data_IF_749376588071
#
_entry.id   IF_749376588071
#
_cell.length_a   1.000
_cell.length_b   1.000
_cell.length_c   1.000
_cell.angle_alpha   90.00
_cell.angle_beta   90.00
_cell.angle_gamma   90.00
#
_symmetry.space_group_name_H-M   'P 1'
#
loop_
_entity.id
_entity.type
_entity.pdbx_description
1 polymer ?
#
# COMPACT_ATOMS: atom_id res chain seq x y z
N UNK A 1 1.68 19.69 4.69
CA UNK A 1 0.71 19.65 4.91
C UNK A 1 0.84 19.01 2.96
N UNK A 2 0.83 17.58 3.30
CA UNK A 2 1.37 17.01 1.78
C UNK A 2 0.78 15.82 1.55
N UNK A 3 -0.30 15.25 2.57
CA UNK A 3 -0.33 13.90 2.65
C UNK A 3 -1.91 13.46 1.52
N UNK A 4 -2.04 14.22 0.75
CA UNK A 4 -3.58 14.56 -0.10
C UNK A 4 -3.26 14.31 -1.47
N UNK A 5 -2.01 14.22 -1.86
CA UNK A 5 -2.29 14.46 -3.75
C UNK A 5 -1.84 12.87 -4.44
N UNK A 6 -1.97 11.69 -3.56
CA UNK A 6 -1.53 10.28 -4.27
C UNK A 6 -2.54 10.21 -5.06
N UNK A 7 -3.71 9.88 -4.09
CA UNK A 7 -5.15 9.24 -4.67
C UNK A 7 -5.34 9.90 -5.62
N UNK A 8 -5.37 11.31 -6.03
CA UNK A 8 -5.93 12.08 -7.27
C UNK A 8 -4.75 11.93 -8.11
N UNK A 9 -3.26 11.79 -8.52
CA UNK A 9 -2.48 11.74 -9.30
C UNK A 9 -2.88 10.44 -10.70
N UNK A 10 -3.49 9.15 -9.70
CA UNK A 10 -3.64 8.10 -10.06
C UNK A 10 -4.64 8.09 -11.00
N UNK A 11 -6.01 8.52 -10.36
CA UNK A 11 -7.15 8.87 -11.24
C UNK A 11 -7.30 9.42 -12.23
N UNK A 12 -6.05 10.24 -13.03
CA UNK A 12 -6.12 11.06 -14.01
C UNK A 12 -5.50 10.56 -15.66
N UNK A 13 -4.47 9.41 -15.12
CA UNK A 13 -4.41 8.63 -16.35
C UNK A 13 -3.04 8.65 -17.28
N UNK A 14 -1.75 8.68 -17.10
CA UNK A 14 -0.62 8.94 -17.73
C UNK A 14 0.55 8.90 -17.45
N UNK A 15 1.72 8.29 -18.29
CA UNK A 15 3.20 8.05 -17.80
C UNK A 15 3.49 8.79 -16.83
N UNK A 16 3.64 10.30 -17.25
CA UNK A 16 4.11 11.15 -16.51
C UNK A 16 3.54 11.08 -15.16
N UNK A 17 2.24 10.92 -15.19
CA UNK A 17 1.66 10.98 -13.48
C UNK A 17 2.59 9.17 -12.76
N UNK A 18 2.38 8.36 -13.57
CA UNK A 18 2.96 7.54 -12.97
C UNK A 18 4.15 7.59 -12.42
N UNK A 19 5.05 8.12 -13.01
CA UNK A 19 6.43 8.34 -12.76
C UNK A 19 6.71 9.49 -11.90
N UNK A 20 5.59 10.54 -11.60
CA UNK A 20 5.64 11.73 -10.40
C UNK A 20 4.75 10.89 -9.26
N UNK A 21 3.90 9.96 -9.25
CA UNK A 21 3.75 9.44 -8.10
C UNK A 21 4.99 8.27 -7.55
N UNK A 22 5.70 7.85 -8.53
CA UNK A 22 6.49 6.72 -8.39
C UNK A 22 7.75 7.40 -7.56
N UNK A 23 7.57 8.49 -7.62
CA UNK A 23 9.37 9.55 -7.51
C UNK A 23 8.46 10.00 -5.86
N UNK A 24 7.62 10.87 -5.94
CA UNK A 24 6.75 11.10 -4.31
C UNK A 24 7.22 10.05 -3.41
N UNK A 25 6.75 8.62 -3.87
CA UNK A 25 6.16 7.71 -3.14
C UNK A 25 7.62 7.19 -2.42
N UNK A 26 8.48 7.01 -3.32
CA UNK A 26 9.73 6.44 -3.14
C UNK A 26 10.60 7.53 -1.75
N UNK A 27 10.16 8.44 -2.41
CA UNK A 27 10.97 9.76 -1.18
C UNK A 27 10.07 9.69 0.19
N UNK A 28 8.95 9.52 0.06
CA UNK A 28 8.08 9.53 1.08
C UNK A 28 8.32 7.74 1.83
N UNK A 29 8.79 6.91 1.73
CA UNK A 29 9.61 5.42 1.77
C UNK A 29 11.05 6.01 2.74
N UNK A 30 11.81 6.59 1.47
CA UNK A 30 13.08 6.72 2.17
C UNK A 30 13.18 7.68 3.54
N UNK A 31 12.11 8.98 3.75
CA UNK A 31 12.14 9.59 4.56
C UNK A 31 11.65 9.18 6.12
N UNK A 32 10.77 8.04 5.90
CA UNK A 32 10.14 7.46 7.03
C UNK A 32 10.98 6.17 7.18
N UNK A 33 11.53 5.87 6.73
CA UNK A 33 12.49 4.57 6.66
C UNK A 33 13.71 5.67 7.48
N UNK A 34 14.36 6.58 6.99
CA UNK A 34 15.24 7.78 7.56
C UNK A 34 15.25 8.28 8.71
N UNK A 35 13.93 8.54 9.32
CA UNK A 35 13.61 8.76 10.57
C UNK A 35 14.04 8.03 11.63
N UNK A 36 14.61 8.69 13.20
CA UNK A 36 14.25 8.00 14.40
C UNK A 36 13.63 6.75 14.30
N UNK A 37 13.62 5.83 15.27
CA UNK A 37 12.92 4.70 15.39
C UNK A 37 11.54 4.97 15.85
N UNK A 38 11.71 6.13 17.38
CA UNK A 38 10.72 6.16 18.26
C UNK A 38 9.53 7.07 17.42
N UNK A 39 9.72 8.12 16.53
CA UNK A 39 9.08 8.71 15.24
C UNK A 39 8.96 8.18 14.16
N UNK A 40 9.06 7.24 14.02
CA UNK A 40 8.09 6.19 12.50
C UNK A 40 7.30 5.93 12.89
N UNK A 41 6.31 6.74 12.22
CA UNK A 41 4.86 5.94 11.92
C UNK A 41 4.98 4.77 11.33
N UNK A 42 4.40 3.83 11.97
CA UNK A 42 4.60 2.38 11.27
C UNK A 42 3.78 2.32 9.89
N UNK A 43 2.09 2.92 10.40
CA UNK A 43 1.20 3.35 9.30
C UNK A 43 1.74 4.08 8.36
N UNK A 44 2.27 5.45 8.50
CA UNK A 44 2.88 5.91 7.42
C UNK A 44 3.79 5.38 6.83
N UNK A 45 4.71 4.44 7.05
CA UNK A 45 5.92 3.99 5.51
C UNK A 45 4.76 2.97 5.30
N UNK A 46 3.89 2.11 5.72
CA UNK A 46 2.72 1.38 5.44
C UNK A 46 1.98 1.83 3.40
N UNK A 47 1.31 3.16 4.44
CA UNK A 47 0.69 3.92 3.74
C UNK A 47 1.55 4.18 1.95
N UNK A 48 2.74 4.74 2.49
CA UNK A 48 3.36 4.91 1.61
C UNK A 48 4.38 4.23 0.72
N UNK A 49 4.33 2.92 0.62
CA UNK A 49 4.61 1.71 -0.18
C UNK A 49 3.65 1.15 -0.42
N UNK A 50 2.45 0.86 -0.06
CA UNK A 50 1.01 0.91 -0.67
C UNK A 50 0.73 1.85 -1.97
N UNK A 51 1.09 3.56 -1.97
CA UNK A 51 0.74 4.08 -2.74
C UNK A 51 2.36 3.91 -4.10
N UNK A 52 3.11 3.19 -3.31
CA UNK A 52 4.10 3.27 -4.51
C UNK A 52 4.10 1.65 -5.39
N UNK A 53 3.56 1.27 -4.48
CA UNK A 53 3.19 -0.75 -5.35
C UNK A 53 2.02 -0.22 -6.23
N UNK A 54 0.83 0.75 -5.62
CA UNK A 54 -0.02 1.66 -6.78
C UNK A 54 0.81 1.44 -8.28
N UNK A 55 1.25 2.79 -7.55
CA UNK A 55 2.54 3.71 -8.77
C UNK A 55 2.74 2.67 -9.55
N UNK A 56 3.66 1.30 -9.11
CA UNK A 56 4.35 0.40 -9.74
C UNK A 56 3.31 -0.68 -10.67
N UNK A 57 1.79 -0.71 -9.94
CA UNK A 57 1.05 -1.51 -10.71
C UNK A 57 0.37 -0.56 -11.91
N UNK A 58 0.32 0.14 -12.15
CA UNK A 58 -0.06 1.19 -13.04
C UNK A 58 0.93 1.26 -14.11
N UNK A 59 2.29 1.29 -13.54
CA UNK A 59 3.49 1.60 -14.25
C UNK A 59 3.59 -0.01 -15.26
N UNK A 60 2.73 -0.92 -14.93
CA UNK A 60 3.86 -2.71 -15.46
C UNK A 60 4.49 -3.24 -14.31
N UNK A 61 4.66 -2.56 -13.68
CA UNK A 61 5.74 -3.23 -12.64
C UNK A 61 5.18 -4.02 -11.47
N UNK A 62 4.63 -5.26 -11.71
CA UNK A 62 4.40 -5.78 -11.09
C UNK A 62 5.32 -6.66 -10.08
N UNK A 63 6.77 -6.91 -10.09
CA UNK A 63 7.83 -7.26 -8.69
C UNK A 63 8.11 -6.41 -8.47
N UNK A 64 8.31 -5.05 -8.49
CA UNK A 64 8.35 -3.63 -7.91
C UNK A 64 7.25 -3.97 -7.04
N UNK A 65 6.01 -4.13 -7.19
CA UNK A 65 4.50 -3.71 -7.00
C UNK A 65 4.71 -5.06 -5.24
N UNK A 66 5.21 -5.73 -5.71
CA UNK A 66 5.06 -6.90 -4.99
C UNK A 66 5.48 -6.90 -3.74
N UNK A 67 7.22 -6.50 -4.22
CA UNK A 67 7.83 -6.17 -3.34
C UNK A 67 7.89 -5.38 -2.05
N UNK A 68 6.94 -4.01 -2.51
CA UNK A 68 6.56 -3.24 -1.21
C UNK A 68 5.02 -3.95 -0.52
N UNK A 69 4.64 -4.46 -1.23
CA UNK A 69 3.34 -5.42 -0.58
C UNK A 69 3.81 -6.42 0.14
N UNK A 70 4.79 -7.35 -0.13
CA UNK A 70 5.35 -8.34 0.85
C UNK A 70 5.87 -7.63 2.43
N UNK A 71 6.14 -6.40 2.13
CA UNK A 71 6.74 -5.66 2.96
C UNK A 71 5.57 -5.14 3.97
N UNK A 72 4.66 -4.58 3.72
CA UNK A 72 3.45 -4.36 3.91
C UNK A 72 2.86 -5.34 4.95
N UNK A 73 2.76 -6.64 4.65
CA UNK A 73 2.14 -7.73 4.79
C UNK A 73 2.93 -8.43 6.08
N UNK A 74 4.11 -7.80 6.15
CA UNK A 74 4.88 -8.48 7.44
C UNK A 74 4.88 -7.60 8.58
N UNK A 75 3.36 -6.36 8.70
CA UNK A 75 3.36 -5.90 9.46
C UNK A 75 2.44 -6.75 10.80
N UNK A 76 2.31 -6.30 12.05
CA UNK A 76 1.53 -7.04 12.68
C UNK A 76 0.19 -6.33 12.81
N UNK A 77 -0.22 -5.21 12.64
CA UNK A 77 -1.70 -4.25 12.59
C UNK A 77 -1.86 -4.05 11.69
N UNK A 78 -2.90 -3.36 10.78
CA UNK A 78 -3.34 -2.99 9.81
C UNK A 78 -4.45 -1.94 10.29
N UNK A 79 -4.06 -0.12 10.06
CA UNK A 79 -5.31 0.32 10.28
C UNK A 79 -6.44 0.57 9.42
N UNK A 80 -7.86 0.67 9.93
CA UNK A 80 -8.66 1.09 8.83
C UNK A 80 -7.99 1.55 7.45
N UNK A 81 -7.31 2.59 7.69
CA UNK A 81 -6.69 4.01 6.57
C UNK A 81 -6.18 2.42 5.20
N UNK A 82 -5.15 1.81 5.82
CA UNK A 82 -4.29 0.68 5.34
C UNK A 82 -5.24 -0.41 4.35
N UNK A 83 -6.07 -0.62 5.49
CA UNK A 83 -7.07 -1.55 4.31
C UNK A 83 -8.02 -0.91 3.55
N UNK A 84 -8.26 0.06 3.49
CA UNK A 84 -8.83 0.73 2.43
C UNK A 84 -8.02 1.23 1.04
N UNK A 85 -6.49 1.32 1.57
CA UNK A 85 -5.78 1.84 0.67
C UNK A 85 -5.47 0.43 -0.54
N UNK A 86 -5.19 -0.82 0.16
CA UNK A 86 -5.07 -2.14 0.05
C UNK A 86 -6.24 -2.32 -1.22
N UNK A 87 -7.52 -1.79 -1.16
CA UNK A 87 -8.17 -1.53 -2.36
C UNK A 87 -7.38 -1.36 -3.83
N UNK A 88 -7.53 -0.57 -3.95
CA UNK A 88 -6.31 -0.16 -5.24
C UNK A 88 -5.28 -1.10 -5.87
N UNK A 89 -4.64 -1.45 -5.26
CA UNK A 89 -3.96 -2.57 -5.63
C UNK A 89 -4.28 -3.97 -6.30
N UNK A 90 -5.37 -3.98 -5.03
CA UNK A 90 -6.27 -5.44 -5.27
C UNK A 90 -7.10 -5.62 -7.26
N UNK A 91 -7.69 -4.36 -7.06
CA UNK A 91 -8.64 -3.67 -8.12
C UNK A 91 -7.37 -3.69 -9.57
N UNK A 92 -6.28 -3.02 -9.78
CA UNK A 92 -4.94 -3.31 -10.47
C UNK A 92 -4.75 -4.59 -10.92
N UNK A 93 -4.04 -5.39 -9.86
CA UNK A 93 -4.27 -6.90 -10.09
C UNK A 93 -5.24 -7.95 -10.72
N UNK A 94 -6.34 -7.03 -10.73
CA UNK A 94 -7.78 -8.01 -10.72
C UNK A 94 -7.98 -7.56 -11.95
N UNK A 95 -7.25 -6.69 -12.77
CA UNK A 95 -7.86 -6.16 -14.30
C UNK A 95 -6.50 -6.27 -14.91
N UNK A 96 -6.78 -6.12 -16.69
CA UNK A 96 -5.71 -6.24 -17.55
C UNK A 96 -4.52 -5.40 -17.59
N UNK A 97 -3.20 -5.75 -17.40
CA UNK A 97 -3.39 -7.26 -17.95
C UNK A 97 -2.32 -7.91 -16.66
N UNK A 98 -3.14 -8.20 -15.70
CA UNK A 98 -2.41 -8.70 -14.67
C UNK A 98 -3.27 -9.95 -14.49
N UNK A 99 -4.65 -10.02 -15.05
CA UNK A 99 -5.55 -10.72 -14.85
C UNK A 99 -5.46 -11.90 -14.80
N UNK A 100 -5.37 -13.03 -13.74
CA UNK A 100 -5.17 -14.28 -13.89
C UNK A 100 -3.86 -14.66 -13.83
N UNK A 101 -2.79 -13.92 -14.10
CA UNK A 101 -1.54 -14.03 -13.62
C UNK A 101 -1.26 -15.07 -12.57
N UNK A 102 -0.69 -15.44 -12.02
CA UNK A 102 0.16 -16.34 -10.33
C UNK A 102 0.12 -15.59 -9.80
N UNK A 103 1.28 -14.32 -9.67
CA UNK A 103 1.58 -13.52 -8.79
C UNK A 103 0.58 -12.22 -8.35
N UNK A 104 -0.38 -12.53 -9.58
CA UNK A 104 -1.81 -11.23 -9.76
C UNK A 104 -2.46 -11.85 -8.31
N UNK A 105 -2.83 -13.37 -8.42
CA UNK A 105 -3.49 -13.70 -7.84
C UNK A 105 -3.44 -14.22 -6.61
N UNK A 106 -2.20 -14.59 -6.43
CA UNK A 106 -1.54 -14.65 -4.72
C UNK A 106 -1.33 -13.71 -4.35
N UNK A 107 -0.80 -12.28 -4.91
CA UNK A 107 -1.40 -10.86 -4.16
C UNK A 107 -2.05 -10.44 -3.84
N UNK A 108 -3.45 -11.04 -4.37
CA UNK A 108 -4.76 -10.42 -4.50
C UNK A 108 -5.53 -11.41 -3.11
N UNK A 109 -4.97 -12.58 -2.87
CA UNK A 109 -5.36 -13.80 -2.03
C UNK A 109 -4.85 -12.92 -0.44
N UNK A 110 -3.53 -12.85 -0.99
CA UNK A 110 -3.13 -11.86 0.82
C UNK A 110 -3.76 -10.99 1.09
N UNK A 111 -4.04 -9.85 0.09
CA UNK A 111 -4.70 -8.84 0.47
C UNK A 111 -6.13 -9.01 1.29
N UNK A 112 -6.74 -9.49 0.41
CA UNK A 112 -7.83 -10.69 0.92
C UNK A 112 -7.80 -10.88 2.46
N UNK A 113 -7.30 -11.41 2.69
CA UNK A 113 -6.72 -12.18 3.85
C UNK A 113 -6.60 -11.23 4.97
N UNK A 114 -5.78 -9.61 4.63
CA UNK A 114 -5.14 -9.17 5.64
C UNK A 114 -6.53 -8.26 5.63
N UNK A 115 -7.45 -7.97 4.81
CA UNK A 115 -8.87 -6.84 4.94
C UNK A 115 -9.67 -7.75 5.50
N UNK A 116 -9.86 -9.02 5.40
CA UNK A 116 -11.01 -9.81 6.33
C UNK A 116 -10.58 -9.62 7.71
N UNK A 117 -9.43 -9.77 8.30
CA UNK A 117 -9.06 -10.26 9.10
C UNK A 117 -9.36 -9.16 10.16
N UNK A 118 -10.47 -8.86 11.10
CA UNK A 118 -11.15 -7.55 11.88
C UNK A 118 -9.77 -6.62 12.43
N UNK A 119 -9.55 -5.92 12.38
CA UNK A 119 -8.37 -4.97 13.08
C UNK A 119 -9.02 -5.36 14.90
N UNK A 120 -8.12 -6.17 15.40
CA UNK A 120 -8.66 -6.39 16.70
C UNK A 120 -8.87 -5.09 17.34
N UNK A 121 -9.87 -5.07 17.75
CA UNK A 121 -10.59 -4.07 18.75
C UNK A 121 -9.91 -3.98 19.92
N UNK A 122 -9.31 -3.02 20.06
CA UNK A 122 -8.14 -2.96 21.35
C UNK A 122 -9.06 -3.59 22.26
N UNK A 123 -9.20 -4.65 23.17
CA UNK A 123 -9.92 -5.05 24.26
C UNK A 123 -9.64 -3.79 25.52
N UNK A 124 -10.10 -2.85 25.38
CA UNK A 124 -10.56 -2.24 26.85
C UNK A 124 -11.22 -2.29 27.70
N UNK A 125 -10.25 -3.90 28.58
CA UNK A 125 -10.52 -4.28 29.44
C UNK A 125 -9.56 -3.27 30.71
N UNK A 126 -10.40 -2.29 31.13
CA UNK A 126 -9.86 -1.53 32.11
C UNK A 126 -10.54 -2.41 33.55
N UNK A 127 -9.97 -3.33 34.43
CA UNK A 127 -10.27 -3.73 35.74
C UNK A 127 -10.26 -2.45 36.62
N UNK A 128 -11.70 -1.64 36.83
CA UNK A 128 -12.07 -1.12 38.27
C UNK A 128 -11.31 0.04 38.38
#
# INVERSE_FOLDING_TARGET
MTAYAGTTLLAVGGDEQIRHATSASTHAVELYRAGPEEDRSPGDLQAARLDLATAYLAGGDVEGAGANLSEVFGADTYTASITIRLRNPAALLGSEPYRGAQSAVDLRAHIQEVTVRPALAGNSTEPR
#
